data_IF_886105365655
#
_entry.id   IF_886105365655
#
_cell.length_a   1.000
_cell.length_b   1.000
_cell.length_c   1.000
_cell.angle_alpha   90.00
_cell.angle_beta   90.00
_cell.angle_gamma   90.00
#
_symmetry.space_group_name_H-M   'P 1'
#
loop_
_entity.id
_entity.type
_entity.pdbx_description
1 polymer ?
#
# COMPACT_ATOMS: atom_id res chain seq x y z
N UNK A 1 -14.32 29.24 -21.04
CA UNK A 1 -14.04 28.78 -19.87
C UNK A 1 -14.23 27.04 -20.71
N UNK A 2 -13.20 26.51 -21.30
CA UNK A 2 -12.89 25.55 -21.65
C UNK A 2 -12.65 24.19 -20.83
N UNK A 3 -13.99 23.55 -20.07
CA UNK A 3 -14.30 22.38 -19.24
C UNK A 3 -13.02 21.37 -19.64
N UNK A 4 -11.93 21.06 -19.17
CA UNK A 4 -11.19 19.86 -19.61
C UNK A 4 -11.74 18.79 -18.95
N UNK A 5 -12.58 17.75 -20.20
CA UNK A 5 -13.23 17.17 -19.40
C UNK A 5 -12.62 15.82 -19.74
N UNK A 6 -11.39 15.63 -19.14
CA UNK A 6 -11.08 14.28 -18.99
C UNK A 6 -11.46 13.85 -17.40
N UNK A 7 -12.58 13.05 -17.52
CA UNK A 7 -12.86 12.84 -16.25
C UNK A 7 -11.45 12.53 -15.12
N UNK A 8 -11.69 13.25 -14.08
CA UNK A 8 -11.31 13.46 -12.84
C UNK A 8 -12.81 12.55 -12.13
N UNK A 9 -12.23 11.46 -11.38
CA UNK A 9 -13.40 10.72 -10.98
C UNK A 9 -13.62 11.74 -10.11
N UNK A 10 -14.90 12.33 -10.08
CA UNK A 10 -15.23 12.91 -9.04
C UNK A 10 -15.97 12.60 -7.83
N UNK A 11 -15.48 11.53 -7.09
CA UNK A 11 -15.85 11.28 -5.48
C UNK A 11 -15.97 12.01 -4.34
N UNK A 12 -16.98 12.38 -4.12
CA UNK A 12 -16.83 13.09 -2.97
C UNK A 12 -16.03 12.97 -1.95
N UNK A 13 -15.51 14.18 -0.86
CA UNK A 13 -14.46 13.55 0.05
C UNK A 13 -14.83 12.49 0.99
N UNK A 14 -16.60 12.32 1.27
CA UNK A 14 -16.61 11.24 1.60
C UNK A 14 -16.41 10.07 1.59
N UNK A 15 -16.64 9.66 0.14
CA UNK A 15 -16.08 8.91 -0.60
C UNK A 15 -14.74 8.46 -0.79
N UNK A 16 -13.48 9.27 -0.81
CA UNK A 16 -12.07 9.08 -0.87
C UNK A 16 -11.84 8.72 0.38
N UNK A 17 -12.61 9.43 1.34
CA UNK A 17 -11.94 8.78 2.70
C UNK A 17 -12.50 7.45 3.24
N UNK A 18 -13.64 7.20 2.45
CA UNK A 18 -14.25 5.54 2.90
C UNK A 18 -13.30 4.46 2.62
N UNK A 19 -13.18 4.95 0.86
CA UNK A 19 -12.09 4.31 0.26
C UNK A 19 -10.59 4.18 1.07
N UNK A 20 -10.18 5.38 1.21
CA UNK A 20 -8.79 5.20 1.95
C UNK A 20 -8.70 4.12 3.31
N UNK A 21 -9.91 4.59 3.95
CA UNK A 21 -10.21 4.23 5.70
C UNK A 21 -9.93 2.36 5.05
N UNK A 22 -11.15 2.28 4.31
CA UNK A 22 -11.66 1.08 3.90
C UNK A 22 -10.10 -0.20 3.68
N UNK A 23 -9.41 0.58 2.60
CA UNK A 23 -8.42 -0.34 1.97
C UNK A 23 -7.18 -0.26 3.31
N UNK A 24 -7.38 0.86 4.06
CA UNK A 24 -6.18 0.94 5.12
C UNK A 24 -6.19 -0.69 6.38
N UNK A 25 -7.98 -0.39 6.89
CA UNK A 25 -7.51 -1.83 7.37
C UNK A 25 -7.80 -2.76 7.02
N UNK A 26 -8.08 -3.12 5.58
CA UNK A 26 -8.31 -4.56 5.09
C UNK A 26 -6.63 -4.43 4.42
N UNK A 27 -5.29 -3.31 4.58
CA UNK A 27 -4.24 -3.88 4.34
C UNK A 27 -3.54 -4.64 6.06
N UNK A 28 -4.20 -4.25 7.00
CA UNK A 28 -3.88 -3.86 8.41
C UNK A 28 -4.27 -5.36 8.48
N UNK A 29 -5.71 -6.37 8.42
CA UNK A 29 -6.28 -7.41 8.47
C UNK A 29 -5.20 -7.95 7.87
N UNK A 30 -5.03 -7.97 6.45
CA UNK A 30 -4.28 -9.05 5.12
C UNK A 30 -2.78 -9.27 5.86
N UNK A 31 -2.05 -8.04 6.92
CA UNK A 31 -0.80 -8.27 7.07
C UNK A 31 -1.06 -8.74 8.50
N UNK A 32 -2.12 -8.32 9.29
CA UNK A 32 -1.08 -8.91 10.60
C UNK A 32 -2.52 -10.61 11.09
N UNK A 33 -3.51 -10.53 10.54
CA UNK A 33 -4.25 -12.04 10.48
C UNK A 33 -3.84 -13.01 9.95
N UNK A 34 -3.34 -12.76 8.31
CA UNK A 34 -3.49 -13.75 6.98
C UNK A 34 -2.40 -14.51 6.44
N UNK A 35 -1.93 -15.74 6.67
CA UNK A 35 -1.00 -15.66 5.75
C UNK A 35 -1.84 -16.98 4.94
N UNK A 36 -1.85 -16.42 3.60
CA UNK A 36 -2.15 -17.26 2.60
C UNK A 36 -2.45 -18.35 2.58
N UNK A 37 -1.16 -19.14 3.09
CA UNK A 37 -1.51 -20.31 3.10
C UNK A 37 -2.41 -20.87 4.08
N UNK A 38 -3.09 -20.47 4.74
CA UNK A 38 -3.82 -20.73 6.03
C UNK A 38 -5.33 -20.60 5.09
N UNK A 39 -5.61 -20.07 3.99
CA UNK A 39 -6.58 -19.59 3.12
C UNK A 39 -6.66 -20.86 2.15
N UNK A 40 -5.65 -21.20 1.79
CA UNK A 40 -5.20 -21.99 0.58
C UNK A 40 -5.61 -24.03 1.49
N UNK A 41 -4.99 -23.58 2.33
CA UNK A 41 -5.19 -25.25 3.73
C UNK A 41 -6.05 -24.98 4.64
N UNK A 42 -7.46 -25.65 4.30
CA UNK A 42 -8.71 -25.07 5.14
C UNK A 42 -8.70 -25.30 6.44
N UNK A 43 -7.55 -26.60 6.88
CA UNK A 43 -7.31 -27.15 8.20
C UNK A 43 -6.58 -26.22 8.57
N UNK A 44 -5.77 -25.39 8.88
CA UNK A 44 -5.00 -24.24 9.23
C UNK A 44 -5.05 -23.11 9.99
N UNK A 45 -6.78 -22.55 9.33
CA UNK A 45 -7.60 -21.57 9.97
C UNK A 45 -7.28 -21.50 11.48
N UNK A 46 -5.93 -21.18 11.87
CA UNK A 46 -5.62 -20.61 13.77
C UNK A 46 -6.50 -19.41 13.84
N UNK A 47 -7.19 -19.61 14.98
CA UNK A 47 -7.60 -17.88 15.50
C UNK A 47 -6.03 -17.07 15.77
N UNK A 48 -6.07 -15.83 15.45
CA UNK A 48 -5.18 -15.48 15.97
C UNK A 48 -4.86 -15.11 17.05
N UNK A 49 -3.78 -15.80 17.66
CA UNK A 49 -3.21 -15.74 18.93
C UNK A 49 -2.30 -14.74 19.35
N UNK A 50 -2.84 -13.79 20.80
CA UNK A 50 -2.18 -12.69 21.20
C UNK A 50 -0.79 -13.58 21.08
N UNK A 51 0.62 -13.21 21.36
CA UNK A 51 1.43 -13.33 21.81
C UNK A 51 1.87 -12.94 23.04
N UNK A 52 1.80 -13.44 24.27
CA UNK A 52 2.09 -13.54 25.13
C UNK A 52 3.47 -13.29 25.92
N UNK A 53 4.55 -13.94 24.40
CA UNK A 53 6.06 -13.14 24.43
C UNK A 53 6.13 -12.64 23.27
N UNK A 54 6.42 -11.46 22.90
CA UNK A 54 6.47 -10.92 21.04
C UNK A 54 8.48 -11.41 21.07
N UNK A 55 8.40 -11.74 20.12
CA UNK A 55 9.53 -12.17 19.38
C UNK A 55 10.45 -11.09 18.21
N UNK A 56 10.88 -10.82 18.99
CA UNK A 56 11.48 -9.24 18.10
C UNK A 56 12.71 -9.60 17.68
N UNK A 57 13.62 -10.53 17.75
CA UNK A 57 14.84 -11.11 17.68
C UNK A 57 14.79 -11.47 16.02
N UNK A 58 13.33 -12.12 15.60
CA UNK A 58 13.75 -11.79 14.32
C UNK A 58 12.95 -11.04 13.34
N UNK A 59 13.00 -9.74 13.79
CA UNK A 59 12.64 -8.32 12.74
C UNK A 59 14.10 -7.74 11.95
N UNK A 60 15.16 -8.67 12.22
CA UNK A 60 16.49 -8.45 11.68
C UNK A 60 16.77 -10.05 10.71
N UNK A 61 15.82 -10.64 10.76
CA UNK A 61 16.55 -11.96 9.83
C UNK A 61 15.89 -11.73 8.21
N UNK A 62 17.28 -11.93 8.02
CA UNK A 62 16.60 -12.36 6.17
C UNK A 62 15.78 -13.30 6.00
N UNK A 63 15.44 -14.00 4.73
CA UNK A 63 14.52 -14.41 4.21
C UNK A 63 14.47 -15.03 2.87
N UNK A 64 14.57 -15.69 2.19
CA UNK A 64 14.47 -16.53 0.80
C UNK A 64 13.20 -16.39 0.50
N UNK A 65 12.88 -15.58 -0.88
CA UNK A 65 12.13 -15.57 -1.76
C UNK A 65 11.44 -16.62 -2.59
N UNK A 66 11.56 -17.60 -2.12
CA UNK A 66 10.50 -18.18 -2.88
C UNK A 66 9.46 -19.04 -2.41
N UNK A 67 8.48 -19.98 -3.28
CA UNK A 67 7.21 -20.21 -3.41
C UNK A 67 6.32 -19.26 -2.55
N UNK A 68 5.79 -19.66 -1.53
CA UNK A 68 4.20 -18.98 -0.71
C UNK A 68 4.92 -17.07 -0.46
N UNK A 69 5.94 -17.60 -0.11
CA UNK A 69 6.58 -15.92 0.51
C UNK A 69 6.75 -14.60 -0.71
N UNK A 70 7.15 -15.61 -2.07
CA UNK A 70 7.04 -14.42 -3.04
C UNK A 70 6.06 -14.01 -3.28
N UNK A 71 4.44 -14.63 -3.46
CA UNK A 71 3.30 -14.74 -3.51
C UNK A 71 2.69 -13.20 -2.27
N UNK A 72 3.42 -14.06 -1.23
CA UNK A 72 3.06 -12.77 -0.04
C UNK A 72 3.61 -11.63 0.03
N UNK A 73 5.31 -11.13 -0.49
CA UNK A 73 5.61 -10.09 -0.83
C UNK A 73 5.03 -9.56 -2.03
N UNK A 74 4.40 -10.02 -3.01
CA UNK A 74 3.60 -9.24 -4.09
C UNK A 74 2.62 -8.63 -3.45
N UNK A 75 2.02 -9.38 -2.83
CA UNK A 75 0.65 -8.76 -2.19
C UNK A 75 1.05 -7.77 -1.54
N UNK A 76 1.93 -7.61 -0.71
CA UNK A 76 2.73 -6.64 0.03
C UNK A 76 2.81 -5.53 -0.46
N UNK A 77 3.52 -5.40 -1.53
CA UNK A 77 3.99 -4.44 -2.46
C UNK A 77 2.83 -3.66 -3.76
N UNK A 78 2.13 -4.30 -3.86
CA UNK A 78 0.71 -4.09 -4.37
C UNK A 78 -0.29 -3.57 -3.83
N UNK A 79 -0.41 -3.94 -2.45
CA UNK A 79 -1.01 -3.40 -1.49
C UNK A 79 -0.91 -1.69 -1.14
N UNK A 80 0.24 -1.96 -0.73
CA UNK A 80 0.98 -0.52 -0.29
C UNK A 80 0.97 0.13 -1.50
N UNK A 81 1.45 0.03 -2.55
CA UNK A 81 1.32 0.99 -4.13
C UNK A 81 -0.29 1.33 -4.10
N UNK A 82 -0.98 0.22 -4.07
CA UNK A 82 -2.56 0.91 -4.08
C UNK A 82 -2.79 2.05 -3.10
N UNK A 83 -2.55 1.74 -1.92
CA UNK A 83 -2.19 2.55 -0.68
C UNK A 83 -1.99 4.06 -0.64
N UNK A 84 -0.79 4.08 -1.33
CA UNK A 84 -0.33 5.12 -1.86
C UNK A 84 -1.02 5.88 -2.76
N UNK A 85 -1.46 5.10 -4.22
CA UNK A 85 -2.37 6.15 -5.27
C UNK A 85 -3.73 6.83 -3.98
N UNK A 86 -4.51 5.76 -3.42
CA UNK A 86 -5.70 6.86 -2.49
C UNK A 86 -4.99 8.04 -1.96
N UNK A 87 -4.34 7.29 -1.03
CA UNK A 87 -3.57 8.32 -0.11
C UNK A 87 -3.00 9.97 -0.74
N UNK A 88 -2.62 9.71 -1.76
CA UNK A 88 -2.34 10.75 -3.02
C UNK A 88 -3.75 11.35 -3.43
N UNK A 89 -4.36 10.91 -4.07
CA UNK A 89 -5.73 11.36 -4.33
C UNK A 89 -6.77 11.95 -3.57
N UNK A 90 -6.41 11.66 -1.79
CA UNK A 90 -7.10 11.64 -1.32
C UNK A 90 -6.54 13.62 -0.81
N UNK A 91 -5.48 13.32 -0.12
CA UNK A 91 -4.67 14.47 0.41
C UNK A 91 -4.19 15.56 -0.90
N UNK A 92 -3.82 14.93 -1.61
CA UNK A 92 -2.88 15.86 -3.05
C UNK A 92 -2.16 16.47 -2.71
N UNK A 93 -1.17 16.20 -1.48
CA UNK A 93 -0.05 16.31 -0.96
C UNK A 93 1.07 15.42 -1.00
N UNK A 94 2.30 15.53 -1.54
CA UNK A 94 3.31 14.38 -1.55
C UNK A 94 3.65 13.63 -0.39
N UNK A 95 4.20 14.71 0.33
CA UNK A 95 4.25 14.86 1.93
C UNK A 95 3.87 14.22 2.78
N UNK A 96 2.18 14.51 1.95
CA UNK A 96 1.12 13.94 3.98
C UNK A 96 1.21 12.38 3.43
N UNK A 97 0.60 11.97 1.69
CA UNK A 97 0.63 10.74 1.48
C UNK A 97 1.41 9.71 1.56
N UNK A 98 2.95 10.03 1.10
CA UNK A 98 4.26 9.05 1.54
C UNK A 98 4.47 8.78 2.99
N UNK A 99 4.42 10.17 3.84
CA UNK A 99 4.54 10.27 5.37
C UNK A 99 3.57 9.07 5.74
N UNK A 100 2.02 9.36 5.48
CA UNK A 100 1.35 7.69 5.98
C UNK A 100 1.45 6.94 5.68
N UNK A 101 1.78 6.29 4.17
CA UNK A 101 1.78 4.62 3.42
C UNK A 101 3.17 4.17 4.33
N UNK A 102 4.14 4.90 4.38
CA UNK A 102 5.56 4.47 5.04
C UNK A 102 5.19 4.37 6.47
N UNK A 103 4.59 5.29 7.11
CA UNK A 103 4.06 5.05 8.82
C UNK A 103 3.29 3.70 8.92
N UNK A 104 2.32 3.67 7.96
CA UNK A 104 1.35 2.59 7.77
C UNK A 104 2.40 1.22 7.85
N UNK A 105 3.30 1.14 6.82
CA UNK A 105 4.16 -0.32 6.74
C UNK A 105 4.63 -0.33 7.78
N UNK A 106 5.47 0.50 8.29
CA UNK A 106 6.19 0.54 9.51
C UNK A 106 5.22 0.23 11.16
N UNK A 107 3.71 0.83 11.06
CA UNK A 107 3.39 0.25 11.80
C UNK A 107 2.45 -1.12 11.76
N UNK A 108 1.93 -1.82 10.50
CA UNK A 108 1.72 -2.89 10.11
C UNK A 108 2.93 -3.93 10.91
N UNK A 109 4.05 -3.74 10.27
CA UNK A 109 5.14 -4.19 10.80
C UNK A 109 5.62 -4.87 12.07
N UNK A 110 5.75 -3.70 12.94
CA UNK A 110 6.12 -3.56 14.33
C UNK A 110 4.46 -4.49 15.03
N UNK A 111 3.31 -3.98 14.17
CA UNK A 111 1.85 -4.96 15.13
C UNK A 111 2.33 -6.48 15.28
N UNK A 112 2.54 -6.64 14.14
CA UNK A 112 2.70 -8.17 13.90
C UNK A 112 3.29 -9.18 14.39
N UNK A 113 4.27 -8.96 15.45
CA UNK A 113 4.88 -9.61 16.59
C UNK A 113 3.88 -10.02 17.36
N UNK A 114 2.98 -8.56 17.80
CA UNK A 114 1.66 -9.07 18.90
C UNK A 114 0.65 -10.32 18.51
N UNK A 115 0.56 -10.57 17.35
CA UNK A 115 -0.47 -11.43 16.40
C UNK A 115 0.45 -12.93 16.19
N UNK A 116 1.39 -13.20 16.85
CA UNK A 116 2.14 -14.31 16.65
C UNK A 116 3.12 -14.22 15.45
N UNK A 117 3.26 -13.44 14.47
CA UNK A 117 3.79 -13.51 13.22
C UNK A 117 5.17 -12.89 13.72
N UNK A 118 5.76 -13.49 12.23
CA UNK A 118 7.87 -12.68 12.58
C UNK A 118 7.53 -11.32 11.75
N UNK A 119 7.08 -10.63 12.57
CA UNK A 119 7.78 -9.22 11.92
C UNK A 119 8.74 -9.06 11.08
N UNK A 120 9.34 -8.43 10.69
CA UNK A 120 10.70 -8.13 9.84
C UNK A 120 10.55 -7.36 9.00
N UNK A 121 12.08 -6.55 9.11
CA UNK A 121 12.26 -5.32 8.15
C UNK A 121 12.23 -5.39 7.21
N UNK A 122 12.94 -6.34 6.03
CA UNK A 122 12.70 -6.58 4.80
C UNK A 122 11.30 -5.92 4.41
N UNK A 123 9.93 -6.68 4.86
CA UNK A 123 8.58 -6.29 4.74
C UNK A 123 8.51 -4.97 4.85
N UNK A 124 9.04 -4.11 5.79
CA UNK A 124 8.92 -2.78 5.84
C UNK A 124 9.46 -1.77 4.37
N UNK A 125 10.84 -2.45 3.81
CA UNK A 125 11.46 -2.36 2.19
C UNK A 125 10.69 -2.97 1.30
N UNK A 126 10.19 -4.18 1.13
CA UNK A 126 9.50 -4.50 0.32
C UNK A 126 8.09 -3.45 0.32
N UNK A 127 7.03 -2.82 1.18
CA UNK A 127 5.85 -2.20 1.45
C UNK A 127 6.62 -0.43 0.92
N UNK A 128 7.52 -0.18 1.38
CA UNK A 128 7.93 1.17 0.89
C UNK A 128 8.44 1.33 -0.44
N UNK A 129 9.15 0.14 -1.35
CA UNK A 129 9.03 -0.09 -2.84
C UNK A 129 8.07 -0.57 -3.31
N UNK A 130 6.42 -0.51 -3.28
CA UNK A 130 5.57 -0.83 -3.38
C UNK A 130 4.94 0.95 -3.69
N UNK A 131 5.01 1.86 -2.40
CA UNK A 131 4.97 3.08 -2.27
C UNK A 131 5.55 3.87 -2.96
N UNK A 132 6.78 3.62 -3.77
CA UNK A 132 7.84 4.17 -4.60
C UNK A 132 7.43 3.91 -5.67
N UNK A 133 7.38 2.64 -5.55
CA UNK A 133 6.72 2.27 -7.49
C UNK A 133 5.35 3.09 -7.86
N UNK A 134 4.25 3.31 -6.81
CA UNK A 134 3.08 4.23 -7.39
C UNK A 134 3.63 5.75 -7.37
N UNK A 135 4.38 6.26 -6.14
CA UNK A 135 4.73 7.57 -6.31
C UNK A 135 5.60 7.72 -8.10
N UNK A 136 6.46 6.80 -8.73
CA UNK A 136 6.90 6.82 -9.94
C UNK A 136 6.12 6.77 -11.26
N UNK A 137 5.14 5.90 -11.28
CA UNK A 137 3.71 5.96 -11.83
C UNK A 137 2.43 7.16 -11.60
N UNK A 138 2.56 7.48 -10.37
CA UNK A 138 1.65 8.72 -10.56
C UNK A 138 2.77 9.92 -11.25
N UNK A 139 3.53 10.41 -10.84
CA UNK A 139 4.58 11.42 -11.09
C UNK A 139 4.37 10.82 -12.84
N UNK A 140 4.99 10.46 -13.49
CA UNK A 140 4.70 9.96 -15.18
C UNK A 140 3.33 10.52 -15.89
N UNK A 141 2.53 9.89 -14.83
CA UNK A 141 0.90 9.82 -15.35
C UNK A 141 1.01 11.71 -15.33
N UNK A 142 1.49 12.36 -14.34
CA UNK A 142 1.22 13.61 -13.82
C UNK A 142 1.65 14.28 -15.48
N UNK A 143 3.44 13.68 -15.48
CA UNK A 143 4.27 14.11 -16.70
C UNK A 143 3.71 14.16 -18.29
N UNK A 144 2.66 12.88 -18.44
CA UNK A 144 2.28 12.91 -19.56
C UNK A 144 1.11 13.73 -19.66
N UNK A 145 0.31 13.94 -19.16
CA UNK A 145 -0.99 15.08 -18.87
C UNK A 145 -0.77 15.94 -18.89
N UNK A 146 0.66 16.77 -18.59
CA UNK A 146 0.76 18.33 -18.64
C UNK A 146 1.63 18.19 -19.97
N UNK A 147 2.34 17.23 -20.57
CA UNK A 147 3.47 17.25 -21.85
C UNK A 147 1.72 17.56 -22.78
N UNK A 148 0.66 16.56 -22.97
CA UNK A 148 -0.70 16.60 -23.99
C UNK A 148 -1.32 18.10 -23.71
N UNK A 149 -1.39 18.69 -22.61
CA UNK A 149 -2.03 20.26 -22.61
C UNK A 149 -0.94 20.93 -23.04
N UNK A 150 0.06 21.06 -22.73
CA UNK A 150 1.00 22.06 -23.46
C UNK A 150 1.09 21.53 -24.57
N UNK A 151 0.94 21.03 -25.59
CA UNK A 151 0.78 20.53 -27.34
C UNK A 151 -0.63 21.45 -27.73
N UNK A 152 -2.13 21.15 -26.62
CA UNK A 152 -3.00 21.59 -27.21
C UNK A 152 -2.67 23.17 -27.17
N UNK A 153 -2.04 23.91 -26.20
CA UNK A 153 -2.08 25.13 -26.13
C UNK A 153 -1.09 25.85 -27.12
N UNK A 154 -0.66 25.38 -27.95
CA UNK A 154 0.53 25.72 -28.97
C UNK A 154 0.02 25.32 -30.40
N UNK A 155 -1.39 24.62 -30.14
CA UNK A 155 -1.88 24.48 -31.46
C UNK A 155 -3.31 25.36 -31.59
N UNK A 156 -3.42 25.97 -30.58
CA UNK A 156 -4.34 27.01 -30.99
C UNK A 156 -3.74 28.31 -31.28
N UNK A 157 -4.74 29.07 -32.50
CA UNK A 157 -4.41 30.04 -32.92
C UNK A 157 -4.30 31.41 -32.49
#
# INVERSE_FOLDING_TARGET
MVGDGVGEINWGDGMRGFLCFGWACLLVVCTCIWDLTELTDSSRLSPPVWATAPDWTAFFNGYSLFGEMFLRKVGHFIGFGVLQILFFYYWKRWSASVGAAVSLALLTELAQPLFSRGGRALDVVVDCAGTGAAVLVLLAVQAVRAGIANSKKRALP
#
